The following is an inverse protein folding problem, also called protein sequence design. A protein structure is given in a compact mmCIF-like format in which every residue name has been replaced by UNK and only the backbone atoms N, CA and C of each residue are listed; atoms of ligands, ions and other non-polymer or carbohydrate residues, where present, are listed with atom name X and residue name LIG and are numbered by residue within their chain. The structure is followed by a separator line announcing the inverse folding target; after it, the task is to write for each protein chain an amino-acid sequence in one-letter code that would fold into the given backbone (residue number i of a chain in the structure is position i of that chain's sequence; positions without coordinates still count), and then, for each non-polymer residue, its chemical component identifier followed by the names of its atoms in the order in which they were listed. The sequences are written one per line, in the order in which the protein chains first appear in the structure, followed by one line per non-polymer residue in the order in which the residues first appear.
data_IF_791050248716
#
_entry.id   IF_791050248716
#
_cell.length_a   1.000
_cell.length_b   1.000
_cell.length_c   1.000
_cell.angle_alpha   90.00
_cell.angle_beta   90.00
_cell.angle_gamma   90.00
#
_symmetry.space_group_name_H-M   'P 1'
#
loop_
_entity.id
_entity.type
_entity.pdbx_description
1 polymer ?
#
# COMPACT_ATOMS: atom_id res chain seq x y z
N UNK A 1 16.63 -8.30 6.93
CA UNK A 1 15.51 -7.96 7.74
C UNK A 1 15.05 -6.99 7.41
N UNK A 2 13.62 -6.55 7.02
CA UNK A 2 13.41 -5.01 6.77
C UNK A 2 12.68 -4.52 7.84
N UNK A 3 13.24 -3.23 8.48
CA UNK A 3 12.83 -2.96 9.82
C UNK A 3 11.74 -1.88 9.65
N UNK A 4 10.63 -2.08 9.69
CA UNK A 4 9.18 -1.85 9.62
C UNK A 4 8.71 -0.51 10.37
N UNK A 5 9.50 -0.49 11.40
CA UNK A 5 9.17 0.41 12.87
C UNK A 5 9.81 1.72 12.34
N UNK A 6 10.77 1.83 11.86
CA UNK A 6 11.30 2.81 10.90
C UNK A 6 10.85 3.41 9.96
N UNK A 7 9.79 2.94 9.09
CA UNK A 7 9.75 3.08 7.61
C UNK A 7 8.60 4.62 7.62
N UNK A 8 9.10 5.24 6.74
CA UNK A 8 8.16 6.59 6.43
C UNK A 8 7.10 6.49 5.85
N UNK A 9 6.14 6.38 6.47
CA UNK A 9 4.66 5.81 5.62
C UNK A 9 4.37 7.11 5.41
N UNK A 10 3.37 6.90 4.31
CA UNK A 10 2.92 7.96 3.03
C UNK A 10 1.38 7.53 2.77
N UNK A 11 0.73 8.71 3.69
CA UNK A 11 -0.53 8.61 3.21
C UNK A 11 -1.48 9.25 1.95
N UNK A 12 -2.09 8.21 1.28
CA UNK A 12 -2.89 8.61 -0.03
C UNK A 12 -3.66 10.03 0.57
N UNK A 13 -3.16 11.13 -0.57
CA UNK A 13 -4.17 12.57 -0.76
C UNK A 13 -5.35 12.46 -1.05
N UNK A 14 -5.76 10.87 -1.60
CA UNK A 14 -7.43 11.36 -1.68
C UNK A 14 -7.89 10.90 -1.02
N UNK A 15 -7.55 10.60 0.88
CA UNK A 15 -8.43 10.39 1.92
C UNK A 15 -8.68 11.58 2.45
N UNK A 16 -9.64 11.92 2.57
CA UNK A 16 -9.90 13.28 3.09
C UNK A 16 -10.55 12.72 4.84
N UNK A 17 -10.78 12.16 4.88
CA UNK A 17 -11.33 11.61 6.94
C UNK A 17 -11.34 9.71 7.03
N UNK A 18 -10.99 9.45 7.73
CA UNK A 18 -11.11 7.88 7.91
C UNK A 18 -10.08 7.06 8.07
N UNK A 19 -10.66 6.15 7.54
CA UNK A 19 -9.54 4.70 7.87
C UNK A 19 -8.38 4.67 6.17
N UNK A 20 -7.59 5.32 5.96
CA UNK A 20 -6.70 5.64 5.08
C UNK A 20 -5.44 4.58 4.94
N UNK A 21 -5.59 4.84 3.50
CA UNK A 21 -4.33 3.92 2.98
C UNK A 21 -3.15 4.24 3.42
N UNK A 22 -2.46 3.95 4.29
CA UNK A 22 -0.75 4.18 3.97
C UNK A 22 0.26 2.93 3.45
N UNK A 23 1.33 3.63 3.12
CA UNK A 23 2.66 2.93 2.05
C UNK A 23 3.76 3.20 2.55
N UNK A 24 4.53 2.44 2.58
CA UNK A 24 6.23 2.92 2.78
C UNK A 24 6.72 2.07 2.21
N UNK A 25 7.97 2.74 1.45
CA UNK A 25 9.03 1.99 0.64
C UNK A 25 9.78 1.24 1.93
N UNK A 26 10.31 0.07 1.92
CA UNK A 26 11.05 -0.69 2.86
C UNK A 26 12.51 -1.10 2.07
N UNK A 27 12.72 0.45 1.75
CA UNK A 27 14.87 -0.14 1.54
C UNK A 27 14.59 -0.22 -0.41
N UNK A 28 13.78 -0.01 -0.89
CA UNK A 28 13.38 -0.73 -2.61
C UNK A 28 13.78 -1.95 -2.51
N UNK A 29 13.55 -2.92 -1.87
CA UNK A 29 13.08 -4.10 -1.99
C UNK A 29 11.45 -4.91 -2.06
N UNK A 30 10.90 -4.35 -0.87
CA UNK A 30 9.40 -4.61 -0.50
C UNK A 30 8.95 -2.77 0.09
N UNK A 31 7.29 -3.15 -0.13
CA UNK A 31 6.13 -2.01 -0.23
C UNK A 31 5.40 -2.35 1.41
N UNK A 32 5.35 -1.39 2.24
CA UNK A 32 4.58 -2.07 2.93
C UNK A 32 3.47 -1.41 3.01
N UNK A 33 1.80 -1.85 3.59
CA UNK A 33 0.53 -0.91 3.14
C UNK A 33 0.21 -1.60 4.45
N UNK A 34 -0.27 -0.44 4.91
CA UNK A 34 -1.46 -0.52 6.15
C UNK A 34 -2.86 0.45 6.38
N UNK A 35 -3.66 0.30 7.23
CA UNK A 35 -5.11 1.28 7.26
C UNK A 35 -4.29 2.18 8.20
N UNK A 36 -4.50 3.48 8.35
CA UNK A 36 -4.05 4.52 9.24
C UNK A 36 -5.02 4.52 10.57
N UNK A 37 -6.03 3.27 10.51
CA UNK A 37 -6.65 3.43 12.11
C UNK A 37 -6.26 2.00 12.57
N UNK A 38 -5.50 1.01 11.55
CA UNK A 38 -5.31 -0.22 12.64
C UNK A 38 -3.38 -0.03 12.06
N UNK A 39 -2.39 0.72 12.11
CA UNK A 39 -1.25 1.01 11.79
C UNK A 39 -0.18 -0.77 12.39
N UNK A 40 -0.58 -1.15 13.00
CA UNK A 40 -0.09 -2.50 13.86
C UNK A 40 0.09 -3.69 12.71
N UNK A 41 -1.54 -3.57 11.99
CA UNK A 41 -1.80 -4.67 11.23
C UNK A 41 -1.31 -3.98 9.59
N UNK A 42 -0.44 -4.76 8.99
CA UNK A 42 0.71 -4.64 8.29
C UNK A 42 0.91 -5.38 7.44
N UNK A 43 0.72 -5.29 5.71
CA UNK A 43 1.32 -6.49 4.83
C UNK A 43 2.19 -5.51 3.98
N UNK A 44 3.09 -6.76 3.52
CA UNK A 44 4.25 -6.56 3.08
C UNK A 44 4.13 -7.17 1.77
N UNK A 45 4.49 -6.24 0.53
CA UNK A 45 5.00 -7.21 -1.01
C UNK A 45 6.13 -6.74 -1.32
N UNK A 46 6.72 -7.51 -2.07
CA UNK A 46 7.74 -7.66 -3.08
C UNK A 46 8.10 -6.41 -3.41
N UNK A 47 8.89 -5.78 -4.25
CA UNK A 47 8.53 -4.27 -5.13
C UNK A 47 8.39 -4.26 -6.28
N UNK A 48 8.57 -5.71 -6.89
CA UNK A 48 8.40 -6.12 -8.72
C UNK A 48 6.49 -6.59 -8.51
N UNK A 49 5.98 -6.67 -7.34
CA UNK A 49 4.95 -7.36 -7.14
C UNK A 49 4.10 -6.49 -6.61
N UNK A 50 4.78 -5.24 -6.09
CA UNK A 50 3.83 -4.07 -6.32
C UNK A 50 3.71 -3.26 -7.25
N UNK A 51 4.65 -2.84 -8.06
CA UNK A 51 4.83 -2.22 -9.60
C UNK A 51 3.75 -3.06 -10.23
N UNK A 52 3.35 -4.75 -10.66
CA UNK A 52 2.32 -4.97 -11.29
C UNK A 52 0.86 -5.09 -10.19
N UNK A 53 1.00 -4.64 -9.43
CA UNK A 53 -0.38 -4.63 -8.96
C UNK A 53 -0.55 -3.48 -9.31
N UNK A 54 0.25 -2.40 -9.08
CA UNK A 54 -0.36 -1.13 -9.21
C UNK A 54 -0.43 -0.72 -10.96
N UNK A 55 0.40 -1.83 -11.78
CA UNK A 55 -0.06 -1.24 -13.37
C UNK A 55 -1.42 -2.08 -13.35
N UNK A 56 -2.15 -3.36 -12.66
CA UNK A 56 -2.92 -3.43 -13.23
C UNK A 56 -4.14 -2.41 -12.20
N UNK A 57 -4.28 -2.21 -11.76
CA UNK A 57 -5.15 -0.96 -10.78
C UNK A 57 -5.09 0.08 -11.57
N UNK A 58 -4.14 0.64 -12.51
CA UNK A 58 -4.39 1.54 -13.78
C UNK A 58 -4.97 1.41 -14.33
N UNK A 59 -4.77 -0.15 -14.88
CA UNK A 59 -5.59 -0.64 -16.37
C UNK A 59 -7.38 -1.34 -16.28
N UNK A 60 -7.68 -1.20 -14.67
CA UNK A 60 -9.04 -1.26 -14.51
C UNK A 60 -8.88 -2.75 -14.27
N UNK A 61 -7.98 -3.49 -13.52
CA UNK A 61 -8.15 -4.91 -13.90
C UNK A 61 -8.53 -5.85 -12.66
N UNK A 62 -8.91 -5.00 -11.43
CA UNK A 62 -9.04 -5.13 -10.12
C UNK A 62 -11.06 -4.35 -10.13
N UNK A 63 -11.44 -3.76 -11.23
CA UNK A 63 -12.74 -2.64 -10.87
C UNK A 63 -13.68 -4.04 -11.21
N UNK A 64 -14.68 -4.08 -10.26
CA UNK A 64 -15.88 -4.83 -10.29
C UNK A 64 -16.86 -4.51 -11.50
N UNK A 65 -17.39 -6.01 -11.87
CA UNK A 65 -18.54 -5.36 -13.10
C UNK A 65 -19.45 -4.67 -12.10
N UNK A 66 -20.13 -3.37 -12.87
CA UNK A 66 -21.45 -3.00 -12.10
C UNK A 66 -22.33 -3.95 -11.95
N UNK A 67 -22.93 -4.40 -10.90
CA UNK A 67 -24.21 -4.99 -10.57
C UNK A 67 -25.25 -4.61 -11.86
#
# INVERSE_FOLDING_TARGET
MVELHAALWRRSTKCEAGACVEVADLGGEAVGMRNSTRPEIEITFPVETWREFVAGVRVGEFDQPSA
#
